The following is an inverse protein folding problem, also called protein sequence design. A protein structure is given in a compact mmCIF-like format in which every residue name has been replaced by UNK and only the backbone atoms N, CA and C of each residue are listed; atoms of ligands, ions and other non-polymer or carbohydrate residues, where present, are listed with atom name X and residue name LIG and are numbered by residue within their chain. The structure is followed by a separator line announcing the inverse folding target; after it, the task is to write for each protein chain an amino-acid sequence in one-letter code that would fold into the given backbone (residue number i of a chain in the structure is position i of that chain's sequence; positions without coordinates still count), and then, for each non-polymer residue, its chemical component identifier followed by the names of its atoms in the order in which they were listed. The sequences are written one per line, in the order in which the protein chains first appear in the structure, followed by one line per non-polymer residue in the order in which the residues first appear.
data_IF_936665253496
#
_entry.id   IF_936665253496
#
_cell.length_a   1.000
_cell.length_b   1.000
_cell.length_c   1.000
_cell.angle_alpha   90.00
_cell.angle_beta   90.00
_cell.angle_gamma   90.00
#
_symmetry.space_group_name_H-M   'P 1'
#
loop_
_entity.id
_entity.type
_entity.pdbx_description
1 polymer ?
#
# COMPACT_ATOMS: atom_id res chain seq x y z
N UNK A 1 -20.56 8.52 2.18
CA UNK A 1 -19.69 8.81 3.47
C UNK A 1 -18.45 8.46 3.81
N UNK A 2 -17.36 9.19 4.29
CA UNK A 2 -15.88 8.58 4.73
C UNK A 2 -15.94 8.01 6.28
N UNK A 3 -16.95 9.48 6.95
CA UNK A 3 -17.40 9.28 8.18
C UNK A 3 -17.66 8.36 8.93
N UNK A 4 -16.38 7.31 9.68
CA UNK A 4 -16.54 6.44 10.48
C UNK A 4 -15.90 5.11 10.04
N UNK A 5 -15.17 5.11 8.27
CA UNK A 5 -14.21 4.39 7.70
C UNK A 5 -13.10 4.31 8.42
N UNK A 6 -12.15 3.44 8.85
CA UNK A 6 -11.16 2.77 9.10
C UNK A 6 -10.14 2.83 7.90
N UNK A 7 -8.94 3.22 8.45
CA UNK A 7 -8.45 3.09 7.81
C UNK A 7 -7.03 1.98 8.36
N UNK A 8 -6.85 0.62 7.57
CA UNK A 8 -5.74 -0.28 8.06
C UNK A 8 -4.63 -0.12 7.06
N UNK A 9 -3.20 -0.48 7.49
CA UNK A 9 -2.02 -0.44 6.81
C UNK A 9 -1.67 -2.02 6.87
N UNK A 10 -1.71 -2.44 5.68
CA UNK A 10 -1.35 -4.16 5.10
C UNK A 10 0.25 -3.97 5.52
N UNK A 11 0.43 -4.74 6.84
CA UNK A 11 1.82 -5.18 6.90
C UNK A 11 2.18 -5.99 5.96
N UNK A 12 3.49 -5.88 4.96
CA UNK A 12 4.24 -7.02 3.93
C UNK A 12 4.72 -8.12 5.05
N UNK A 13 5.90 -7.26 5.87
CA UNK A 13 6.43 -7.97 6.72
C UNK A 13 5.84 -9.24 7.65
N UNK A 14 4.98 -8.45 8.17
CA UNK A 14 4.16 -9.67 9.31
C UNK A 14 3.32 -10.49 8.52
N UNK A 15 2.97 -10.20 6.88
CA UNK A 15 2.41 -11.42 6.00
C UNK A 15 3.19 -12.81 6.07
N UNK A 16 4.46 -12.10 5.72
CA UNK A 16 5.91 -12.97 5.57
C UNK A 16 6.47 -13.77 6.86
N UNK A 17 6.54 -13.28 7.79
CA UNK A 17 6.73 -13.43 9.15
C UNK A 17 6.24 -15.08 9.40
N UNK A 18 7.27 -15.45 9.71
CA UNK A 18 7.27 -17.19 9.88
C UNK A 18 6.43 -17.88 8.78
N UNK A 19 5.66 -17.38 7.30
CA UNK A 19 5.60 -18.21 6.46
C UNK A 19 6.77 -19.17 6.01
N UNK A 20 6.87 -20.59 5.74
CA UNK A 20 8.03 -20.77 5.18
C UNK A 20 7.59 -21.42 3.89
N UNK A 21 6.39 -21.36 3.81
CA UNK A 21 6.36 -21.27 1.82
C UNK A 21 5.43 -20.27 1.67
N UNK A 22 4.93 -20.00 0.12
CA UNK A 22 4.61 -19.14 -0.69
C UNK A 22 2.84 -19.30 -0.22
N UNK A 23 2.80 -20.40 -0.35
CA UNK A 23 1.09 -20.91 -0.16
C UNK A 23 0.86 -20.34 1.45
N UNK A 24 1.60 -20.27 2.08
CA UNK A 24 1.06 -19.49 3.34
C UNK A 24 0.92 -18.18 3.85
N UNK A 25 1.28 -17.36 2.92
CA UNK A 25 1.79 -15.82 2.57
C UNK A 25 0.37 -15.67 1.74
N UNK A 26 0.31 -16.52 0.57
CA UNK A 26 -1.28 -16.39 -0.41
C UNK A 26 -2.69 -16.34 0.83
N UNK A 27 -2.32 -17.53 1.45
CA UNK A 27 -4.05 -17.65 2.49
C UNK A 27 -3.73 -16.84 3.42
N UNK A 28 -2.87 -16.22 4.28
CA UNK A 28 -2.95 -14.88 5.30
C UNK A 28 -3.66 -14.28 4.38
N UNK A 29 -2.94 -13.56 3.01
CA UNK A 29 -3.61 -12.58 2.28
C UNK A 29 -5.06 -12.68 1.65
N UNK A 30 -5.19 -13.76 1.29
CA UNK A 30 -6.98 -14.72 1.13
C UNK A 30 -7.72 -13.85 2.55
N UNK A 31 -7.20 -14.16 3.86
CA UNK A 31 -7.53 -14.06 5.00
C UNK A 31 -7.84 -12.90 5.52
N UNK A 32 -7.20 -11.69 4.49
CA UNK A 32 -7.23 -10.12 5.38
C UNK A 32 -8.08 -9.62 3.81
N UNK A 33 -7.70 -9.89 2.54
CA UNK A 33 -8.78 -9.35 1.85
C UNK A 33 -10.50 -9.92 2.16
N UNK A 34 -10.34 -11.12 2.91
CA UNK A 34 -12.24 -11.63 2.58
C UNK A 34 -12.10 -10.73 4.03
N UNK A 35 -11.24 -10.40 5.27
CA UNK A 35 -12.11 -9.59 6.27
C UNK A 35 -12.64 -8.44 5.77
N UNK A 36 -11.65 -7.81 5.10
CA UNK A 36 -11.79 -6.21 4.22
C UNK A 36 -12.98 -6.44 3.70
N UNK A 37 -13.59 -7.46 2.73
CA UNK A 37 -14.65 -7.61 2.04
C UNK A 37 -15.82 -7.76 2.77
N UNK A 38 -15.76 -8.86 4.10
CA UNK A 38 -16.83 -8.63 4.80
C UNK A 38 -17.24 -7.29 5.55
N UNK A 39 -16.17 -6.13 5.79
CA UNK A 39 -16.20 -4.63 5.94
C UNK A 39 -17.25 -4.04 5.34
N UNK A 40 -18.01 -4.37 4.86
CA UNK A 40 -18.81 -3.93 3.66
C UNK A 40 -18.11 -2.47 2.96
N UNK A 41 -16.78 -2.29 2.84
CA UNK A 41 -16.47 -0.97 2.22
C UNK A 41 -16.43 -0.18 3.67
N UNK A 42 -16.26 -0.43 5.04
CA UNK A 42 -15.90 0.42 6.05
C UNK A 42 -14.58 0.81 6.47
N UNK A 43 -14.03 -0.58 5.67
CA UNK A 43 -12.10 -0.56 5.82
C UNK A 43 -11.75 0.47 4.58
N UNK A 44 -10.68 0.88 4.62
CA UNK A 44 -9.92 1.55 3.71
C UNK A 44 -8.49 0.86 3.87
N UNK A 45 -7.66 -0.01 2.80
CA UNK A 45 -6.99 -0.75 2.81
C UNK A 45 -5.65 0.30 2.60
N UNK A 46 -4.72 0.59 3.49
CA UNK A 46 -3.34 1.51 2.54
C UNK A 46 -2.03 0.15 2.15
N UNK A 47 -1.59 0.24 1.37
CA UNK A 47 -0.95 -0.33 0.80
C UNK A 47 0.24 0.06 0.37
N UNK A 48 1.54 0.48 1.26
CA UNK A 48 2.93 0.41 1.16
C UNK A 48 3.52 0.34 -0.15
N UNK A 49 3.90 0.90 -0.82
CA UNK A 49 4.89 0.43 -1.95
C UNK A 49 4.17 -0.83 -2.37
N UNK A 50 3.10 -0.50 -2.90
CA UNK A 50 2.12 -1.30 -3.74
C UNK A 50 2.25 -2.52 -5.17
N UNK A 51 3.39 -1.48 -5.57
CA UNK A 51 3.93 -2.12 -6.84
C UNK A 51 4.77 -3.33 -6.22
N UNK A 52 5.39 -3.80 -4.65
CA UNK A 52 5.97 -4.99 -4.60
C UNK A 52 4.89 -6.05 -4.89
N UNK A 53 3.94 -5.89 -4.75
CA UNK A 53 2.55 -6.97 -4.38
C UNK A 53 2.41 -7.07 -6.27
N UNK A 54 2.29 -6.05 -6.94
CA UNK A 54 1.68 -6.54 -8.19
C UNK A 54 2.68 -6.56 -9.13
N UNK A 55 3.79 -6.53 -9.50
CA UNK A 55 5.18 -6.30 -10.31
C UNK A 55 5.92 -7.40 -10.12
N UNK A 56 6.17 -7.74 -8.66
CA UNK A 56 7.72 -8.47 -7.56
C UNK A 56 8.09 -9.32 -8.61
N UNK A 57 6.93 -10.29 -9.28
CA UNK A 57 6.96 -11.67 -9.74
C UNK A 57 7.81 -12.01 -10.64
N UNK A 58 8.85 -11.15 -11.24
CA UNK A 58 9.97 -11.35 -11.78
C UNK A 58 11.48 -11.64 -11.69
N UNK A 59 11.57 -11.18 -10.32
CA UNK A 59 12.16 -11.79 -9.49
C UNK A 59 12.39 -13.22 -8.76
N UNK A 60 13.13 -14.38 -8.71
CA UNK A 60 13.00 -15.54 -8.30
C UNK A 60 12.44 -15.31 -6.60
N UNK A 61 11.33 -15.76 -6.20
CA UNK A 61 10.83 -15.55 -4.98
C UNK A 61 9.63 -14.08 -4.76
N UNK A 62 9.68 -13.29 -5.08
CA UNK A 62 8.57 -12.75 -5.31
C UNK A 62 7.09 -12.96 -5.22
N UNK A 63 6.19 -12.62 -4.85
CA UNK A 63 4.84 -13.14 -4.57
C UNK A 63 3.96 -12.19 -5.88
N UNK A 64 3.37 -12.67 -6.54
CA UNK A 64 2.34 -12.52 -7.52
C UNK A 64 0.66 -12.02 -6.73
N UNK A 65 0.88 -11.10 -5.68
CA UNK A 65 -0.63 -11.16 -5.21
C UNK A 65 -1.46 -9.87 -6.54
N UNK A 66 -0.74 -9.36 -7.44
CA UNK A 66 -1.65 -8.67 -8.11
C UNK A 66 -2.84 -9.74 -8.62
N UNK A 67 -2.91 -11.17 -9.12
CA UNK A 67 -3.89 -11.59 -9.12
C UNK A 67 -4.89 -12.27 -7.84
N UNK A 68 -4.75 -11.75 -6.59
CA UNK A 68 -5.67 -11.75 -6.02
C UNK A 68 -6.68 -10.43 -5.16
N UNK A 69 -5.69 -9.78 -5.57
CA UNK A 69 -6.46 -8.33 -5.36
C UNK A 69 -7.52 -7.74 -6.61
N UNK A 70 -6.93 -8.51 -8.33
CA UNK A 70 -7.54 -7.83 -9.20
C UNK A 70 -9.06 -7.98 -8.54
N UNK A 71 -9.88 -9.19 -8.22
CA UNK A 71 -10.94 -9.80 -8.68
C UNK A 71 -11.43 -8.78 -7.17
N UNK A 72 -11.21 -9.08 -5.77
CA UNK A 72 -11.23 -7.65 -5.29
C UNK A 72 -12.23 -5.91 -5.59
N UNK A 73 -10.81 -5.53 -6.36
CA UNK A 73 -10.81 -4.50 -6.80
C UNK A 73 -11.84 -4.30 -7.73
N UNK A 74 -12.03 -5.09 -8.68
CA UNK A 74 -13.20 -5.60 -9.74
C UNK A 74 -14.35 -5.48 -8.74
N UNK A 75 -14.88 -6.23 -7.74
CA UNK A 75 -16.45 -6.41 -7.84
C UNK A 75 -16.17 -5.11 -6.46
N UNK A 76 -15.67 -4.29 -6.05
CA UNK A 76 -15.88 -3.29 -5.44
C UNK A 76 -15.56 -3.65 -3.80
N UNK A 77 -15.09 -5.06 -3.63
CA UNK A 77 -15.27 -5.45 -2.46
C UNK A 77 -14.05 -4.73 -1.69
N UNK A 78 -12.92 -4.20 -2.55
CA UNK A 78 -11.49 -4.07 -1.65
C UNK A 78 -11.66 -2.42 -2.05
N UNK A 79 -11.80 -1.30 -1.09
CA UNK A 79 -11.34 0.01 -1.40
C UNK A 79 -10.08 0.28 -0.80
N UNK A 80 -9.04 0.56 -1.04
CA UNK A 80 -7.64 0.97 -0.99
C UNK A 80 -6.91 1.88 -1.66
N UNK A 81 -5.79 2.53 -0.82
CA UNK A 81 -5.22 3.60 -1.13
C UNK A 81 -3.81 2.73 -1.57
N UNK A 82 -2.96 2.77 -2.65
CA UNK A 82 -1.62 2.40 -2.77
C UNK A 82 -0.65 3.40 -2.99
N UNK A 83 0.57 3.02 -2.17
CA UNK A 83 1.49 4.46 -2.57
C UNK A 83 2.90 3.48 -3.02
N UNK A 84 3.29 4.63 -4.22
CA UNK A 84 4.15 3.73 -4.64
C UNK A 84 5.12 5.44 -5.69
N UNK A 85 6.02 4.86 -6.31
CA UNK A 85 6.92 5.66 -7.09
C UNK A 85 6.69 5.62 -8.35
N UNK A 86 6.94 6.55 -9.19
CA UNK A 86 6.20 7.13 -10.55
C UNK A 86 6.71 6.01 -11.85
N UNK A 87 7.94 6.10 -11.27
CA UNK A 87 8.83 4.65 -11.73
C UNK A 87 8.21 3.14 -11.91
N UNK A 88 7.84 2.89 -10.98
CA UNK A 88 7.22 1.70 -10.07
C UNK A 88 6.18 1.23 -10.36
N UNK A 89 4.94 2.76 -10.85
CA UNK A 89 3.79 2.67 -11.52
C UNK A 89 3.77 2.64 -12.76
N UNK A 90 4.98 3.10 -13.66
CA UNK A 90 4.70 2.49 -14.77
C UNK A 90 5.70 1.69 -15.55
N UNK A 91 6.25 0.60 -14.44
CA UNK A 91 7.16 -0.02 -14.80
C UNK A 91 6.05 -1.74 -14.39
N UNK A 92 5.30 -1.38 -13.16
CA UNK A 92 4.71 -2.65 -12.71
C UNK A 92 2.97 -2.00 -13.28
N UNK A 93 2.56 -1.06 -12.68
CA UNK A 93 0.71 -1.37 -12.82
C UNK A 93 0.35 -0.62 -14.21
N UNK A 94 0.62 0.34 -14.30
CA UNK A 94 0.79 0.90 -16.15
C UNK A 94 0.73 -0.24 -17.14
N UNK A 95 1.17 -1.26 -16.83
CA UNK A 95 1.63 -2.37 -17.92
C UNK A 95 0.65 -3.10 -17.97
N UNK A 96 -0.28 -3.31 -16.63
CA UNK A 96 -1.52 -4.45 -16.26
C UNK A 96 -2.61 -3.52 -16.40
N UNK A 97 -3.15 -3.52 -17.56
CA UNK A 97 -4.42 -3.12 -18.13
C UNK A 97 -5.69 -3.39 -16.84
N UNK A 98 -5.77 -4.09 -16.00
CA UNK A 98 -6.50 -4.62 -14.97
C UNK A 98 -6.48 -3.96 -13.56
N UNK A 99 -5.33 -4.28 -13.36
CA UNK A 99 -4.85 -2.83 -12.46
C UNK A 99 -4.91 -1.56 -12.93
N UNK A 100 -4.39 -1.11 -14.32
CA UNK A 100 -4.28 0.48 -14.33
C UNK A 100 -6.27 0.96 -14.21
N UNK A 101 -7.12 0.19 -14.93
CA UNK A 101 -8.41 0.71 -14.65
C UNK A 101 -9.24 0.87 -13.23
N UNK A 102 -8.23 0.07 -12.65
CA UNK A 102 -9.00 0.12 -11.03
C UNK A 102 -8.09 1.08 -10.51
N UNK A 103 -6.89 1.54 -10.47
CA UNK A 103 -6.30 2.96 -9.92
C UNK A 103 -6.85 4.17 -10.88
N UNK A 104 -7.21 5.39 -9.82
CA UNK A 104 -6.88 6.35 -9.87
C UNK A 104 -5.66 7.17 -10.04
N UNK A 105 -4.57 7.24 -10.94
CA UNK A 105 -3.52 8.00 -10.09
C UNK A 105 -3.73 9.67 -9.71
N UNK A 106 -3.33 9.55 -8.54
CA UNK A 106 -3.39 10.88 -7.99
C UNK A 106 -1.85 11.23 -7.75
N UNK A 107 -1.08 12.24 -8.28
CA UNK A 107 0.56 12.58 -8.46
C UNK A 107 0.55 13.16 -7.32
N UNK A 108 1.55 12.87 -6.47
CA UNK A 108 2.04 13.56 -5.79
C UNK A 108 3.33 14.47 -5.31
N UNK A 109 3.68 15.62 -5.67
CA UNK A 109 4.69 16.08 -6.38
C UNK A 109 5.51 16.36 -4.77
N UNK A 110 7.16 16.52 -5.07
CA UNK A 110 8.06 17.51 -3.92
C UNK A 110 7.13 18.30 -3.30
N UNK A 111 7.71 18.79 -1.52
CA UNK A 111 6.98 20.05 -1.13
C UNK A 111 8.14 21.07 -2.21
N UNK A 112 7.32 22.05 -1.82
CA UNK A 112 8.14 23.32 -2.08
C UNK A 112 9.31 23.97 -0.99
N UNK A 113 10.12 24.82 -1.23
CA UNK A 113 10.95 25.44 -0.20
C UNK A 113 10.23 25.25 1.14
N UNK A 114 9.19 26.29 1.14
CA UNK A 114 8.38 26.84 1.99
C UNK A 114 7.54 25.68 2.90
N UNK A 115 7.37 24.93 2.21
CA UNK A 115 6.25 23.81 2.53
C UNK A 115 7.59 22.87 3.68
N UNK A 116 8.44 22.80 2.79
CA UNK A 116 9.80 22.10 3.88
C UNK A 116 9.89 22.32 4.82
N UNK A 117 10.28 23.69 4.83
CA UNK A 117 10.82 24.53 5.69
C UNK A 117 9.76 24.40 6.94
N UNK A 118 8.57 24.38 6.72
CA UNK A 118 7.16 24.42 7.78
C UNK A 118 6.93 22.77 8.27
N UNK A 119 7.61 21.40 7.50
CA UNK A 119 7.52 20.11 7.91
C UNK A 119 8.92 20.04 8.64
N UNK A 120 10.03 20.28 8.42
CA UNK A 120 11.36 20.57 9.42
C UNK A 120 11.06 21.14 10.61
N UNK A 121 10.34 22.53 10.52
CA UNK A 121 10.03 22.91 11.85
C UNK A 121 8.78 22.33 13.12
N UNK A 122 7.91 21.58 12.31
CA UNK A 122 7.23 20.75 13.02
C UNK A 122 7.80 19.22 13.40
N UNK A 123 8.87 18.76 12.98
CA UNK A 123 9.61 18.07 13.41
C UNK A 123 11.19 18.08 14.21
N UNK A 124 11.14 19.32 14.17
CA UNK A 124 12.59 20.17 14.92
C UNK A 124 12.51 19.41 16.81
N UNK A 125 11.39 19.70 17.20
CA UNK A 125 11.26 18.90 18.82
C UNK A 125 12.20 17.44 18.81
N UNK A 126 11.23 16.76 17.68
CA UNK A 126 11.80 15.43 17.72
C UNK A 126 13.13 15.41 17.45
N UNK A 127 13.93 16.13 16.99
CA UNK A 127 15.20 15.49 16.48
C UNK A 127 16.05 16.32 17.73
N UNK A 128 15.26 17.18 18.54
CA UNK A 128 16.53 17.98 19.48
C UNK A 128 16.38 16.71 20.73
N UNK A 129 15.09 16.56 20.88
CA UNK A 129 14.77 14.93 21.99
C UNK A 129 15.85 13.98 21.45
N UNK A 130 16.23 13.65 20.44
CA UNK A 130 16.64 12.53 20.11
C UNK A 130 18.16 13.17 19.89
N UNK A 131 18.27 13.68 19.78
CA UNK A 131 20.05 14.25 19.67
C UNK A 131 20.96 14.86 21.29
N UNK A 132 19.14 15.30 21.74
CA UNK A 132 20.00 15.97 23.18
C UNK A 132 20.79 17.23 22.92
N UNK A 133 20.15 18.17 22.05
CA UNK A 133 20.32 19.54 21.63
C UNK A 133 19.41 20.37 22.02
N UNK A 134 19.60 21.82 22.32
CA UNK A 134 18.29 22.78 22.80
C UNK A 134 18.46 23.84 21.84
#
# INVERSE_FOLDING_TARGET
SLKNKRVLVLDMALLLAGAKYRGDFEERLKGVLKEVAQDEGQTILFIDEIHTMVGAGKAEGAIDAGNMLKPALARGELHCIGATTLDEYRKYVEKDAALERRFQKVLVDEPSVEATIAILRGLQEKYEVHHGVE
#
